data_IF_993569989361
#
_entry.id   IF_993569989361
#
_cell.length_a   1.000
_cell.length_b   1.000
_cell.length_c   1.000
_cell.angle_alpha   90.00
_cell.angle_beta   90.00
_cell.angle_gamma   90.00
#
_symmetry.space_group_name_H-M   'P 1'
#
loop_
_entity.id
_entity.type
_entity.pdbx_description
1 polymer ?
#
# COMPACT_ATOMS: atom_id res chain seq x y z
N UNK A 1 24.06 -23.62 -8.80
CA UNK A 1 24.85 -21.95 -7.99
C UNK A 1 25.47 -22.19 -6.55
N UNK A 2 26.01 -21.24 -6.22
CA UNK A 2 26.56 -21.13 -4.72
C UNK A 2 25.42 -20.25 -4.24
N UNK A 3 24.98 -19.64 -2.95
CA UNK A 3 24.24 -18.31 -2.10
C UNK A 3 24.81 -18.05 -1.22
N UNK A 4 25.25 -16.90 -0.84
CA UNK A 4 25.49 -16.36 0.55
C UNK A 4 24.83 -16.53 1.62
N UNK A 5 24.95 -16.72 2.33
CA UNK A 5 23.51 -16.97 3.85
C UNK A 5 24.36 -15.74 5.07
N UNK A 6 23.87 -14.73 5.17
CA UNK A 6 24.12 -13.85 5.72
C UNK A 6 23.87 -14.68 7.38
N UNK A 7 24.39 -14.24 8.23
CA UNK A 7 24.16 -14.55 10.06
C UNK A 7 22.88 -14.45 10.13
N UNK A 8 22.15 -13.82 9.81
CA UNK A 8 20.26 -13.56 10.09
C UNK A 8 19.53 -14.81 9.02
N UNK A 9 20.54 -15.53 8.27
CA UNK A 9 19.46 -16.68 7.99
C UNK A 9 18.66 -16.17 6.31
N UNK A 10 19.39 -15.48 5.64
CA UNK A 10 18.67 -14.79 4.39
C UNK A 10 20.05 -15.04 3.67
N UNK A 11 19.38 -14.68 2.52
CA UNK A 11 20.44 -14.93 1.01
C UNK A 11 20.64 -13.39 0.70
N UNK A 12 22.08 -13.03 0.61
CA UNK A 12 22.29 -11.68 0.50
C UNK A 12 23.27 -11.83 -1.15
N UNK A 13 23.10 -12.83 -1.48
CA UNK A 13 23.90 -12.66 -3.10
C UNK A 13 24.51 -14.09 -3.74
N UNK A 14 24.91 -14.05 -4.34
CA UNK A 14 25.23 -15.23 -5.91
C UNK A 14 26.40 -15.65 -5.87
N UNK A 15 27.02 -17.05 -6.00
CA UNK A 15 28.13 -16.79 -6.83
C UNK A 15 28.24 -18.26 -7.67
N UNK A 16 28.98 -17.87 -8.88
CA UNK A 16 28.90 -19.06 -9.82
C UNK A 16 30.26 -20.20 -9.00
N UNK A 17 31.02 -19.53 -8.34
CA UNK A 17 31.90 -20.19 -7.99
C UNK A 17 32.06 -20.73 -6.63
N UNK A 18 32.35 -21.73 -6.08
CA UNK A 18 32.56 -22.59 -5.35
C UNK A 18 33.92 -21.68 -4.11
N UNK A 19 33.73 -20.90 -2.68
CA UNK A 19 34.68 -20.70 -1.69
C UNK A 19 34.74 -21.58 -0.82
N UNK A 20 35.98 -22.04 -0.11
CA UNK A 20 36.32 -22.78 0.89
C UNK A 20 36.63 -22.27 1.82
N UNK A 21 36.21 -22.41 3.18
CA UNK A 21 35.54 -21.88 4.42
C UNK A 21 36.62 -21.04 4.80
N UNK A 22 38.18 -21.14 4.40
CA UNK A 22 38.95 -20.22 4.98
C UNK A 22 38.81 -19.37 4.36
N UNK A 23 38.53 -18.74 3.24
CA UNK A 23 38.46 -17.51 2.41
C UNK A 23 36.73 -17.13 2.47
N UNK A 24 35.98 -17.55 3.08
CA UNK A 24 34.45 -16.61 3.17
C UNK A 24 34.95 -15.90 3.98
N UNK A 25 33.92 -14.46 3.57
CA UNK A 25 33.88 -13.08 5.03
C UNK A 25 33.25 -13.61 5.27
N UNK A 26 33.50 -12.88 6.23
CA UNK A 26 33.12 -13.63 8.31
C UNK A 26 32.19 -12.83 8.41
N UNK A 27 30.99 -13.91 8.71
CA UNK A 27 29.62 -13.63 9.08
C UNK A 27 28.93 -13.93 7.98
N UNK A 28 28.86 -14.96 6.47
CA UNK A 28 28.43 -15.18 6.12
C UNK A 28 28.72 -16.80 5.59
N UNK A 29 27.52 -17.63 5.57
CA UNK A 29 27.72 -19.07 4.91
C UNK A 29 28.33 -19.20 3.33
N UNK A 30 28.53 -19.86 2.33
CA UNK A 30 28.25 -20.29 1.45
C UNK A 30 27.19 -21.54 1.44
N UNK A 31 26.00 -21.66 0.63
CA UNK A 31 25.30 -22.96 0.35
C UNK A 31 24.76 -22.76 -1.19
N UNK A 32 25.26 -24.47 -1.53
CA UNK A 32 24.89 -24.95 -2.67
C UNK A 32 23.58 -24.72 -2.91
N UNK A 33 22.24 -24.26 -4.32
CA UNK A 33 21.06 -24.01 -4.83
C UNK A 33 21.00 -23.92 -6.19
N UNK A 34 19.64 -24.04 -6.41
CA UNK A 34 19.31 -24.16 -7.79
C UNK A 34 19.52 -22.76 -8.51
N UNK A 35 19.44 -23.04 -10.03
CA UNK A 35 20.05 -21.65 -10.33
C UNK A 35 18.82 -20.94 -10.93
N UNK A 36 18.34 -20.38 -10.11
CA UNK A 36 16.81 -19.11 -10.44
C UNK A 36 17.01 -18.30 -9.72
N UNK A 37 16.28 -16.86 -9.99
CA UNK A 37 16.66 -15.50 -9.44
C UNK A 37 15.80 -15.39 -7.75
N UNK A 38 17.03 -15.05 -7.50
CA UNK A 38 17.37 -15.10 -5.99
C UNK A 38 15.52 -14.39 -4.91
N UNK A 39 14.79 -13.59 -5.93
CA UNK A 39 13.68 -13.22 -5.49
C UNK A 39 12.63 -14.54 -5.23
N UNK A 40 13.21 -15.57 -6.35
CA UNK A 40 12.06 -16.51 -6.19
C UNK A 40 12.86 -17.53 -4.97
N UNK A 41 13.78 -17.24 -4.39
CA UNK A 41 14.60 -18.11 -3.43
C UNK A 41 14.16 -17.84 -2.09
N UNK A 42 14.47 -18.90 -1.03
CA UNK A 42 14.45 -18.56 0.09
C UNK A 42 15.44 -19.74 1.17
N UNK A 43 15.96 -19.24 2.06
CA UNK A 43 16.73 -20.17 3.03
C UNK A 43 15.91 -21.02 4.30
N UNK A 44 15.74 -22.52 3.88
CA UNK A 44 14.96 -23.14 5.25
C UNK A 44 15.92 -23.15 6.24
N UNK A 45 17.35 -22.69 6.57
CA UNK A 45 18.00 -23.19 7.63
C UNK A 45 19.14 -23.63 7.01
N UNK A 46 19.10 -24.90 6.08
CA UNK A 46 19.67 -25.46 5.54
C UNK A 46 20.07 -25.60 4.09
N UNK A 47 19.01 -25.56 3.46
CA UNK A 47 19.09 -25.62 1.84
C UNK A 47 18.73 -24.36 1.31
N UNK A 48 18.77 -23.72 0.35
CA UNK A 48 18.20 -22.89 -0.72
C UNK A 48 17.07 -23.19 -1.68
N UNK A 49 15.62 -23.00 -1.59
CA UNK A 49 14.61 -23.56 -1.81
C UNK A 49 13.98 -22.88 -2.45
N UNK A 50 13.19 -23.13 -3.59
CA UNK A 50 12.59 -22.35 -4.25
C UNK A 50 10.98 -21.85 -3.68
N UNK A 51 10.53 -20.45 -3.41
CA UNK A 51 9.36 -20.34 -3.15
C UNK A 51 8.51 -21.23 -3.48
N UNK A 52 7.50 -21.52 -2.98
CA UNK A 52 6.00 -21.93 -3.56
C UNK A 52 5.33 -20.64 -4.81
N UNK A 53 4.47 -21.31 -5.21
CA UNK A 53 3.81 -20.75 -6.48
C UNK A 53 3.06 -19.23 -5.38
N UNK A 54 2.69 -18.02 -5.84
CA UNK A 54 2.83 -16.95 -4.86
C UNK A 54 1.23 -17.12 -4.97
N UNK A 55 -0.22 -17.22 -4.01
CA UNK A 55 -1.40 -18.07 -3.90
C UNK A 55 -2.28 -16.67 -4.51
N UNK A 56 -1.78 -15.06 -4.73
CA UNK A 56 -2.27 -13.81 -5.41
C UNK A 56 -1.38 -12.87 -4.81
N UNK A 57 -2.28 -11.60 -5.25
CA UNK A 57 -1.29 -10.15 -5.01
C UNK A 57 -1.50 -10.11 -3.87
N UNK A 58 -2.38 -10.28 -3.20
CA UNK A 58 -2.49 -9.87 -1.33
C UNK A 58 -1.74 -10.67 -0.63
N UNK A 59 -0.77 -11.17 -0.85
CA UNK A 59 0.17 -11.77 -0.62
C UNK A 59 1.43 -11.07 -0.09
N UNK A 60 2.65 -11.45 0.44
CA UNK A 60 3.65 -11.29 0.70
C UNK A 60 4.69 -12.64 1.65
N UNK A 61 5.84 -12.42 0.81
CA UNK A 61 6.69 -13.69 1.23
C UNK A 61 7.28 -13.37 2.83
N UNK A 62 6.52 -13.67 3.65
CA UNK A 62 7.47 -13.71 5.26
C UNK A 62 8.25 -14.21 5.26
N UNK A 63 9.97 -13.74 5.72
CA UNK A 63 10.45 -14.25 5.72
C UNK A 63 11.04 -14.74 7.28
N UNK A 64 10.34 -14.85 8.23
CA UNK A 64 10.54 -15.27 9.21
C UNK A 64 10.20 -16.84 9.67
N UNK A 65 8.46 -16.66 8.98
CA UNK A 65 7.92 -18.04 8.78
C UNK A 65 8.04 -18.96 7.86
N UNK A 66 8.21 -18.15 6.89
CA UNK A 66 8.72 -18.91 5.68
C UNK A 66 7.51 -19.42 4.76
N UNK A 67 6.53 -18.25 4.95
CA UNK A 67 5.50 -18.87 4.27
C UNK A 67 4.56 -17.71 3.43
N UNK A 68 3.89 -17.78 2.32
CA UNK A 68 2.74 -16.78 2.16
C UNK A 68 1.38 -16.50 2.80
N UNK A 69 2.12 -15.33 3.86
CA UNK A 69 1.17 -14.39 4.70
C UNK A 69 0.45 -13.32 3.43
N UNK A 70 -1.71 -13.59 3.76
CA UNK A 70 -2.25 -12.44 3.05
C UNK A 70 -2.11 -11.72 4.32
N UNK A 71 -2.06 -10.16 3.35
CA UNK A 71 -1.85 -8.94 3.48
C UNK A 71 -2.77 -8.81 4.59
N UNK A 72 -3.10 -8.52 5.83
CA UNK A 72 -4.23 -8.61 6.71
C UNK A 72 -5.06 -7.44 6.15
N UNK A 73 -5.97 -7.46 5.86
CA UNK A 73 -7.63 -6.25 5.38
C UNK A 73 -6.78 -5.11 6.78
N UNK A 74 -6.49 -5.54 7.42
CA UNK A 74 -6.43 -4.39 8.72
C UNK A 74 -5.15 -4.63 9.42
N UNK A 75 -3.92 -4.69 9.05
CA UNK A 75 -2.74 -3.94 9.54
C UNK A 75 -1.84 -2.85 8.67
N UNK A 76 -3.18 -2.08 8.08
CA UNK A 76 -2.01 -0.89 7.61
C UNK A 76 -2.15 0.86 8.47
N UNK A 77 -1.12 0.29 8.81
CA UNK A 77 -0.45 1.40 9.69
C UNK A 77 -1.11 1.81 11.32
N UNK A 78 -0.15 1.63 12.08
CA UNK A 78 -0.98 2.36 13.58
C UNK A 78 -1.38 3.36 13.72
N UNK A 79 -2.06 3.53 13.10
CA UNK A 79 -3.39 5.14 12.60
C UNK A 79 -3.28 5.87 11.34
N UNK A 80 -4.12 6.77 11.39
CA UNK A 80 -5.17 7.42 9.74
C UNK A 80 -3.54 8.30 9.63
N UNK A 81 -3.16 7.44 7.74
CA UNK A 81 -1.94 8.17 7.73
C UNK A 81 -2.11 9.30 6.42
N UNK A 82 -2.82 10.42 6.80
CA UNK A 82 -3.46 11.72 6.15
C UNK A 82 -2.47 11.91 4.95
N UNK A 83 -1.02 12.01 5.01
CA UNK A 83 -0.56 12.24 4.08
C UNK A 83 -0.36 11.25 3.23
N UNK A 84 -0.66 9.82 2.77
CA UNK A 84 -0.93 8.86 2.35
C UNK A 84 -2.28 9.41 1.59
N UNK A 85 -3.49 9.51 2.29
CA UNK A 85 -4.60 9.63 2.06
C UNK A 85 -4.90 10.77 1.20
N UNK A 86 -3.71 11.52 1.63
CA UNK A 86 -3.94 13.11 0.17
C UNK A 86 -2.90 13.17 -0.73
N UNK A 87 -1.93 12.06 -0.76
CA UNK A 87 -1.45 11.79 -2.19
C UNK A 87 -2.64 11.16 -2.65
N UNK A 88 -2.63 9.55 -2.30
CA UNK A 88 -3.97 8.54 -3.12
C UNK A 88 -4.91 9.77 -3.96
N UNK A 89 -5.36 10.82 -3.35
CA UNK A 89 -6.27 11.36 -3.65
C UNK A 89 -6.19 12.66 -4.69
N UNK A 90 -5.05 13.38 -4.43
CA UNK A 90 -4.48 14.00 -5.05
C UNK A 90 -4.91 13.70 -6.77
N UNK A 91 -4.14 12.48 -6.86
CA UNK A 91 -3.91 11.87 -8.00
C UNK A 91 -5.41 10.97 -9.06
N UNK A 92 -6.34 10.89 -8.12
CA UNK A 92 -7.43 10.11 -8.23
C UNK A 92 -8.49 10.81 -9.58
N UNK A 93 -9.18 10.68 -10.57
CA UNK A 93 -10.74 10.87 -10.69
C UNK A 93 -11.08 11.55 -10.21
N UNK A 94 -11.31 10.91 -9.03
CA UNK A 94 -12.97 11.45 -7.98
C UNK A 94 -12.46 12.84 -7.65
N UNK A 95 -11.24 12.97 -7.19
CA UNK A 95 -10.59 14.17 -6.89
C UNK A 95 -10.57 15.40 -7.97
N UNK A 96 -10.24 15.03 -9.37
CA UNK A 96 -10.38 16.28 -10.30
C UNK A 96 -11.64 15.99 -10.18
N UNK A 97 -12.79 15.68 -10.03
CA UNK A 97 -13.91 15.66 -10.18
C UNK A 97 -15.22 16.84 -8.85
N UNK A 98 -14.26 16.44 -8.00
CA UNK A 98 -14.49 17.00 -6.72
C UNK A 98 -13.43 18.56 -6.85
N UNK A 99 -12.91 19.11 -7.55
CA UNK A 99 -12.06 20.11 -7.81
C UNK A 99 -13.18 21.02 -8.90
N UNK A 100 -13.37 20.17 -10.16
CA UNK A 100 -14.45 20.85 -10.99
C UNK A 100 -15.57 21.14 -10.56
N UNK A 101 -16.72 20.30 -9.68
CA UNK A 101 -17.32 20.84 -9.14
C UNK A 101 -17.40 21.84 -7.88
N UNK A 102 -16.01 21.82 -7.20
CA UNK A 102 -15.94 23.49 -6.14
C UNK A 102 -15.36 24.83 -7.44
N UNK A 103 -15.63 24.37 -8.76
CA UNK A 103 -15.31 25.77 -9.60
C UNK A 103 -16.69 26.25 -10.03
N UNK A 104 -18.18 25.30 -9.63
CA UNK A 104 -19.25 25.59 -10.24
C UNK A 104 -19.56 26.26 -9.07
N UNK A 105 -19.86 26.33 -7.94
CA UNK A 105 -20.84 26.62 -7.06
C UNK A 105 -19.74 27.21 -5.76
N UNK A 106 -20.56 28.09 -4.85
CA UNK A 106 -19.90 28.28 -3.49
C UNK A 106 -20.23 26.95 -2.73
N UNK A 107 -21.31 26.52 -2.53
CA UNK A 107 -21.46 26.08 -1.61
C UNK A 107 -20.63 24.28 -1.69
N UNK A 108 -20.34 23.80 -2.94
CA UNK A 108 -18.64 22.66 -3.42
C UNK A 108 -17.37 23.75 -3.28
N UNK A 109 -17.49 24.66 -3.65
CA UNK A 109 -16.04 25.02 -2.96
C UNK A 109 -15.59 25.27 -1.76
N UNK A 110 -16.81 25.79 -1.01
CA UNK A 110 -16.72 25.64 0.51
C UNK A 110 -16.86 24.14 1.31
N UNK A 111 -17.49 22.97 0.75
CA UNK A 111 -16.92 22.15 0.85
C UNK A 111 -15.94 20.99 0.68
N UNK A 112 -15.39 21.38 -0.66
CA UNK A 112 -13.84 21.10 -1.34
C UNK A 112 -13.06 22.03 0.00
N UNK A 113 -12.69 22.81 -0.01
CA UNK A 113 -12.32 23.69 0.84
C UNK A 113 -12.14 23.03 2.03
N UNK A 114 -13.13 22.86 2.76
CA UNK A 114 -13.19 22.03 3.95
C UNK A 114 -12.56 20.81 4.36
N UNK A 115 -12.88 19.86 2.81
CA UNK A 115 -12.18 19.07 2.76
C UNK A 115 -10.78 19.20 2.73
N UNK A 116 -10.16 19.45 2.10
CA UNK A 116 -8.94 20.28 1.72
C UNK A 116 -7.95 20.37 3.30
N UNK A 117 -8.72 21.36 3.75
CA UNK A 117 -8.05 22.14 4.93
C UNK A 117 -7.93 20.81 6.23
N UNK A 118 -8.83 19.77 6.15
CA UNK A 118 -9.50 18.58 6.76
C UNK A 118 -8.06 17.69 6.55
N UNK A 119 -7.91 17.45 5.25
CA UNK A 119 -6.59 16.66 4.87
C UNK A 119 -5.35 17.10 5.10
N UNK A 120 -5.07 18.74 5.03
CA UNK A 120 -4.07 19.41 5.61
C UNK A 120 -3.36 19.61 6.69
N UNK A 121 -4.36 19.98 7.34
CA UNK A 121 -4.50 21.24 9.10
C UNK A 121 -5.03 20.48 10.09
N UNK A 122 -6.48 20.14 9.75
CA UNK A 122 -7.50 19.62 10.91
C UNK A 122 -7.05 18.66 11.38
N UNK A 123 -6.88 17.11 10.31
CA UNK A 123 -6.59 16.21 10.76
C UNK A 123 -7.64 15.16 11.50
N UNK A 124 -8.82 15.75 11.60
CA UNK A 124 -9.62 15.05 12.58
C UNK A 124 -10.81 14.13 11.32
N UNK A 125 -11.14 13.40 11.73
CA UNK A 125 -11.66 11.77 10.95
C UNK A 125 -13.41 12.76 11.07
N UNK A 126 -14.21 13.14 12.04
CA UNK A 126 -15.03 13.54 12.14
C UNK A 126 -15.35 14.40 11.07
N UNK A 127 -14.46 15.66 11.02
CA UNK A 127 -14.51 16.80 10.54
C UNK A 127 -14.71 16.10 8.79
N UNK A 128 -13.36 15.19 7.90
CA UNK A 128 -13.27 14.86 6.94
C UNK A 128 -14.15 14.09 6.64
N UNK A 129 -15.34 13.15 7.59
CA UNK A 129 -16.84 12.37 7.05
C UNK A 129 -17.53 13.48 6.80
N UNK A 130 -17.85 14.90 7.47
CA UNK A 130 -18.87 15.82 7.35
C UNK A 130 -18.20 16.08 5.90
N UNK A 131 -17.28 17.11 5.50
CA UNK A 131 -16.59 17.51 4.56
C UNK A 131 -17.08 16.26 3.22
N UNK A 132 -16.72 15.40 3.34
CA UNK A 132 -16.81 14.39 2.18
C UNK A 132 -18.17 14.34 1.85
N UNK A 133 -19.39 14.26 3.12
CA UNK A 133 -20.57 14.32 2.56
C UNK A 133 -21.52 15.59 2.05
N UNK A 134 -20.84 16.91 2.55
CA UNK A 134 -21.42 18.15 2.41
C UNK A 134 -20.87 18.15 0.82
N UNK A 135 -19.84 17.89 0.57
CA UNK A 135 -19.31 17.79 -0.91
C UNK A 135 -20.42 17.37 -1.74
N UNK A 136 -19.94 15.91 -1.67
CA UNK A 136 -20.94 14.94 -2.00
C UNK A 136 -22.86 16.06 -2.10
N UNK A 137 -23.48 16.27 -1.19
CA UNK A 137 -24.20 17.07 -1.13
C UNK A 137 -24.46 18.17 -2.19
N UNK A 138 -23.61 18.69 -2.35
CA UNK A 138 -23.32 19.98 -3.20
C UNK A 138 -23.15 19.64 -4.96
N UNK A 139 -22.37 18.22 -4.75
CA UNK A 139 -22.20 17.84 -6.30
C UNK A 139 -23.52 17.29 -6.83
N UNK A 140 -24.46 16.54 -6.58
CA UNK A 140 -25.61 16.40 -6.30
C UNK A 140 -26.35 17.27 -7.14
N UNK A 141 -26.60 18.56 -6.92
CA UNK A 141 -27.05 19.71 -7.14
C UNK A 141 -26.12 20.57 -8.41
N UNK A 142 -25.00 19.91 -9.10
CA UNK A 142 -24.54 20.70 -10.13
C UNK A 142 -24.58 19.73 -11.38
N UNK A 143 -25.60 20.55 -12.34
CA UNK A 143 -25.97 19.88 -13.51
C UNK A 143 -24.60 19.71 -14.56
N UNK A 144 -24.40 18.57 -14.63
CA UNK A 144 -23.18 17.84 -16.12
C UNK A 144 -22.06 16.79 -15.12
N UNK A 145 -22.03 17.43 -13.52
CA UNK A 145 -21.20 16.78 -12.87
C UNK A 145 -22.02 15.55 -11.93
N UNK A 146 -22.73 15.85 -10.95
CA UNK A 146 -23.53 14.97 -10.13
C UNK A 146 -23.03 14.61 -8.93
N UNK A 147 -23.37 13.43 -7.89
CA UNK A 147 -23.02 12.72 -7.28
C UNK A 147 -21.69 11.72 -7.67
N UNK A 148 -20.95 11.15 -6.61
CA UNK A 148 -19.98 10.14 -7.32
C UNK A 148 -21.26 8.63 -7.18
N UNK A 149 -20.44 8.52 -8.81
CA UNK A 149 -21.38 7.17 -8.65
C UNK A 149 -20.69 5.55 -7.69
N UNK A 150 -21.20 4.85 -7.65
CA UNK A 150 -21.09 3.82 -6.54
C UNK A 150 -19.47 3.01 -7.16
N UNK A 151 -18.91 2.92 -8.38
CA UNK A 151 -17.69 2.70 -8.61
C UNK A 151 -16.60 3.74 -7.91
N UNK A 152 -16.86 5.29 -8.19
CA UNK A 152 -15.80 5.80 -7.62
C UNK A 152 -16.39 6.09 -6.28
N UNK A 153 -17.27 5.86 -5.46
CA UNK A 153 -17.47 5.65 -4.44
C UNK A 153 -16.40 4.68 -3.67
N UNK A 154 -16.45 3.35 -4.24
CA UNK A 154 -15.58 2.17 -3.62
C UNK A 154 -14.16 2.43 -3.63
N UNK A 155 -13.52 3.07 -5.29
CA UNK A 155 -11.66 3.38 -5.05
C UNK A 155 -12.09 4.68 -3.96
N UNK A 156 -12.66 5.76 -3.30
CA UNK A 156 -12.33 6.55 -2.38
C UNK A 156 -12.27 5.37 -1.55
N UNK A 157 -13.49 4.82 -0.99
CA UNK A 157 -13.13 3.46 0.21
C UNK A 157 -11.92 2.62 0.33
N UNK A 158 -11.21 2.42 -1.04
CA UNK A 158 -10.52 1.60 -0.88
C UNK A 158 -9.23 2.87 -0.46
N UNK A 159 -9.29 4.12 -1.09
CA UNK A 159 -8.08 5.08 -0.89
C UNK A 159 -8.43 5.09 0.89
N UNK A 160 -8.99 5.46 1.38
CA UNK A 160 -9.61 5.45 3.31
C UNK A 160 -9.01 4.37 3.67
N UNK A 161 -9.23 3.07 3.48
CA UNK A 161 -8.56 1.34 3.50
C UNK A 161 -7.15 1.81 3.46
N UNK A 162 -6.99 2.10 2.23
CA UNK A 162 -4.90 2.10 2.00
C UNK A 162 -4.06 3.11 3.14
N UNK A 163 -5.26 4.08 3.30
CA UNK A 163 -4.20 5.48 4.35
C UNK A 163 -4.75 4.32 5.66
N UNK A 164 -5.49 3.32 5.91
CA UNK A 164 -5.42 3.11 7.80
C UNK A 164 -6.98 4.11 8.39
N UNK A 165 -7.28 4.46 7.21
CA UNK A 165 -9.06 4.79 8.16
C UNK A 165 -9.76 3.79 7.96
N UNK A 166 -10.53 4.31 9.24
CA UNK A 166 -11.78 3.27 9.19
C UNK A 166 -13.62 3.54 8.98
N UNK A 167 -12.95 4.73 7.76
CA UNK A 167 -14.45 5.41 7.54
C UNK A 167 -14.67 4.77 6.28
N UNK A 168 -15.67 4.43 6.05
CA UNK A 168 -16.23 4.13 4.99
C UNK A 168 -17.89 4.87 4.28
N UNK A 169 -17.62 5.45 2.99
CA UNK A 169 -18.44 6.06 2.42
C UNK A 169 -19.82 5.07 2.48
N UNK A 170 -21.34 5.58 2.15
CA UNK A 170 -22.19 4.58 1.55
C UNK A 170 -23.00 5.57 0.34
#
# INVERSE_FOLDING_TARGET
MYYWINENGNIAGYSDAFMPDDSRPQGFDLVEGPDLPIADLYFDGENVVEKPEKPGDRFFWNEKTKQWEEIPSAELFQGSNWDRLLLSLQSSPEWAKAYAASERTLKANSAYTTLLVTLTNIRDISTLEWAIAKLREAMTAISGIGDFTAEEIEEINLKLADAGFSLALE
#
